data_IF_148446956237
#
_entry.id   IF_148446956237
#
_cell.length_a   1.000
_cell.length_b   1.000
_cell.length_c   1.000
_cell.angle_alpha   90.00
_cell.angle_beta   90.00
_cell.angle_gamma   90.00
#
_symmetry.space_group_name_H-M   'P 1'
#
loop_
_entity.id
_entity.type
_entity.pdbx_description
1 polymer ?
#
# COMPACT_ATOMS: atom_id res chain seq x y z
N UNK A 1 -67.41 65.56 22.63
CA UNK A 1 -66.29 65.23 21.71
C UNK A 1 -64.85 64.93 21.94
N UNK A 2 -64.63 63.41 21.56
CA UNK A 2 -63.87 62.47 22.82
C UNK A 2 -62.70 61.60 21.49
N UNK A 3 -61.38 62.52 21.51
CA UNK A 3 -60.27 61.34 20.61
C UNK A 3 -59.90 60.41 21.89
N UNK A 4 -59.95 59.17 21.30
CA UNK A 4 -59.16 58.38 21.41
C UNK A 4 -57.91 57.89 20.88
N UNK A 5 -56.76 57.99 21.30
CA UNK A 5 -55.31 58.05 20.66
C UNK A 5 -55.26 56.73 21.19
N UNK A 6 -54.48 55.88 19.74
CA UNK A 6 -53.87 53.97 19.75
C UNK A 6 -53.02 54.65 19.93
N UNK A 7 -52.03 53.81 21.09
CA UNK A 7 -50.75 53.46 20.76
C UNK A 7 -50.35 52.36 20.15
N UNK A 8 -49.72 52.26 19.11
CA UNK A 8 -48.75 51.30 19.03
C UNK A 8 -47.75 51.20 19.46
N UNK A 9 -47.65 49.71 20.41
CA UNK A 9 -46.67 48.94 20.71
C UNK A 9 -45.82 48.17 19.41
N UNK A 10 -44.81 48.86 18.89
CA UNK A 10 -44.02 48.01 18.01
C UNK A 10 -43.15 47.21 19.00
N UNK A 11 -43.78 45.39 18.83
CA UNK A 11 -42.83 44.25 18.83
C UNK A 11 -41.45 44.14 17.74
N UNK A 12 -40.45 44.69 18.05
CA UNK A 12 -39.29 44.21 17.47
C UNK A 12 -38.44 42.59 17.73
N UNK A 13 -39.03 42.40 16.86
CA UNK A 13 -38.34 40.43 17.05
C UNK A 13 -36.79 40.40 16.26
N UNK A 14 -36.41 40.43 17.31
CA UNK A 14 -34.68 40.24 16.92
C UNK A 14 -34.30 38.77 16.48
N UNK A 15 -34.29 38.74 15.16
CA UNK A 15 -33.90 37.32 14.93
C UNK A 15 -32.17 37.62 14.71
N UNK A 16 -32.13 36.53 15.92
CA UNK A 16 -30.64 36.04 16.31
C UNK A 16 -30.45 34.44 15.11
N UNK A 17 -30.00 35.70 13.94
CA UNK A 17 -29.19 34.19 12.87
C UNK A 17 -27.95 33.91 13.59
N UNK A 18 -29.07 32.26 13.66
CA UNK A 18 -27.95 30.99 13.94
C UNK A 18 -26.71 30.75 12.63
N UNK A 19 -25.65 31.40 12.39
CA UNK A 19 -24.71 30.91 11.46
C UNK A 19 -23.99 29.53 11.57
N UNK A 20 -25.02 28.71 11.29
CA UNK A 20 -23.96 27.46 11.30
C UNK A 20 -23.16 27.39 10.32
N UNK A 21 -21.67 27.25 11.23
CA UNK A 21 -20.93 26.92 10.48
C UNK A 21 -20.84 25.07 9.68
N UNK A 22 -21.06 25.38 8.35
CA UNK A 22 -20.50 24.21 7.76
C UNK A 22 -19.37 24.15 7.47
N UNK A 23 -18.73 22.66 8.54
CA UNK A 23 -17.88 22.11 8.63
C UNK A 23 -17.70 21.91 7.45
N UNK A 24 -16.85 22.22 6.26
CA UNK A 24 -16.46 21.17 5.54
C UNK A 24 -15.56 20.42 5.52
N UNK A 25 -15.89 19.35 6.12
CA UNK A 25 -14.75 18.06 5.96
C UNK A 25 -14.51 17.50 4.41
N UNK A 26 -13.59 18.22 4.21
CA UNK A 26 -13.14 17.60 3.19
C UNK A 26 -13.23 15.94 3.05
N UNK A 27 -13.54 14.91 3.03
CA UNK A 27 -13.42 13.66 2.82
C UNK A 27 -11.88 13.53 2.14
N UNK A 28 -11.13 13.69 2.81
CA UNK A 28 -9.71 12.98 2.02
C UNK A 28 -9.68 11.48 1.52
N UNK A 29 -10.22 11.89 0.13
CA UNK A 29 -10.01 10.58 -1.15
C UNK A 29 -8.51 9.58 -0.77
N UNK A 30 -8.73 8.58 0.49
CA UNK A 30 -7.69 7.59 0.37
C UNK A 30 -7.66 7.36 -0.80
N UNK A 31 -6.12 7.13 -1.83
CA UNK A 31 -5.82 6.70 -2.52
C UNK A 31 -4.45 5.34 -1.80
N UNK A 32 -4.86 4.54 -3.00
CA UNK A 32 -4.07 3.00 -2.74
C UNK A 32 -3.20 3.30 -4.15
N UNK A 33 -1.73 2.38 -3.38
CA UNK A 33 -0.66 2.34 -4.36
C UNK A 33 -0.59 0.34 -4.34
N UNK A 34 -0.22 0.51 -5.29
CA UNK A 34 -0.02 -1.48 -5.91
C UNK A 34 1.85 -1.03 -5.71
N UNK A 35 2.63 -1.45 -5.41
CA UNK A 35 4.17 -1.17 -5.15
C UNK A 35 4.45 -2.69 -5.52
N UNK A 36 5.20 -3.19 -6.48
CA UNK A 36 5.96 -5.03 -6.71
C UNK A 36 6.88 -5.00 -7.26
N UNK A 37 7.88 -5.86 -6.61
CA UNK A 37 8.59 -6.36 -7.53
C UNK A 37 8.62 -7.68 -8.16
N UNK A 38 9.12 -8.11 -9.13
CA UNK A 38 9.29 -9.02 -9.80
C UNK A 38 10.29 -9.41 -11.73
N UNK A 39 10.56 -10.30 -10.76
CA UNK A 39 12.08 -10.79 -11.50
C UNK A 39 11.61 -11.50 -13.06
N UNK A 40 10.39 -12.60 -12.64
CA UNK A 40 9.92 -12.93 -14.09
C UNK A 40 8.40 -12.90 -14.73
N UNK A 41 7.69 -11.51 -14.45
CA UNK A 41 6.34 -10.94 -14.50
C UNK A 41 5.25 -11.72 -13.84
N UNK A 42 5.76 -13.05 -13.17
CA UNK A 42 4.35 -13.45 -12.28
C UNK A 42 3.88 -12.37 -11.46
N UNK A 43 4.55 -11.73 -10.46
CA UNK A 43 4.29 -10.82 -9.33
C UNK A 43 3.66 -9.51 -10.02
N UNK A 44 4.23 -9.35 -11.16
CA UNK A 44 3.62 -7.90 -11.95
C UNK A 44 2.12 -8.21 -12.25
N UNK A 45 1.75 -9.58 -13.11
CA UNK A 45 0.94 -9.79 -13.48
C UNK A 45 -0.62 -9.90 -12.74
N UNK A 46 -0.01 -10.19 -10.88
CA UNK A 46 -1.19 -9.95 -9.74
C UNK A 46 -0.99 -8.51 -9.33
N UNK A 47 0.04 -7.66 -9.33
CA UNK A 47 0.16 -6.40 -9.40
C UNK A 47 -1.20 -5.64 -10.28
N UNK A 48 -1.04 -5.88 -11.45
CA UNK A 48 -1.84 -5.09 -12.58
C UNK A 48 -3.19 -5.32 -11.82
N UNK A 49 -3.67 -6.97 -11.60
CA UNK A 49 -4.85 -6.94 -11.84
C UNK A 49 -5.89 -6.00 -10.58
N UNK A 50 -4.66 -6.25 -9.34
CA UNK A 50 -4.78 -5.74 -7.96
C UNK A 50 -5.06 -3.84 -8.49
N UNK A 51 -4.13 -3.45 -8.80
CA UNK A 51 -4.14 -1.58 -9.30
C UNK A 51 -5.50 -1.92 -9.83
N UNK A 52 -6.13 -2.99 -11.34
CA UNK A 52 -7.26 -2.22 -12.05
C UNK A 52 -8.32 -2.42 -10.99
N UNK A 53 -8.93 -3.61 -10.13
CA UNK A 53 -9.76 -4.11 -9.57
C UNK A 53 -9.96 -2.78 -8.27
N UNK A 54 -8.71 -2.29 -7.72
CA UNK A 54 -9.26 -1.12 -6.74
C UNK A 54 -8.96 0.10 -7.16
N UNK A 55 -8.88 0.46 -8.69
CA UNK A 55 -8.22 2.22 -8.82
C UNK A 55 -6.93 2.63 -8.65
N UNK A 56 -6.13 1.33 -7.64
CA UNK A 56 -4.82 2.43 -7.60
C UNK A 56 -3.93 2.47 -8.14
N UNK A 57 -2.71 3.20 -8.02
CA UNK A 57 -1.71 3.53 -8.64
C UNK A 57 -1.07 2.60 -8.36
N UNK A 58 0.29 2.38 -9.42
CA UNK A 58 1.09 1.19 -9.90
C UNK A 58 2.84 1.71 -9.55
N UNK A 59 3.38 0.81 -9.32
CA UNK A 59 4.84 1.50 -9.14
C UNK A 59 5.82 0.05 -9.12
N UNK A 60 6.45 0.11 -9.82
CA UNK A 60 7.95 -1.03 -10.25
C UNK A 60 8.71 -0.98 -9.53
N UNK A 61 9.26 -1.75 -8.23
CA UNK A 61 10.60 -1.55 -7.91
C UNK A 61 11.13 -2.51 -8.81
N UNK A 62 12.33 -1.74 -9.27
CA UNK A 62 12.94 -1.91 -10.44
C UNK A 62 14.41 -1.73 -9.87
N UNK A 63 15.02 -3.19 -9.96
CA UNK A 63 16.68 -3.05 -9.80
C UNK A 63 17.85 -2.15 -10.29
N UNK A 64 18.49 -1.55 -10.00
CA UNK A 64 19.08 -0.81 -10.91
C UNK A 64 19.89 -1.33 -11.92
N UNK A 65 20.44 -2.57 -11.63
CA UNK A 65 20.48 -4.02 -11.99
C UNK A 65 19.69 -5.33 -12.05
N UNK A 66 19.21 -5.15 -13.62
CA UNK A 66 18.19 -6.30 -13.80
C UNK A 66 18.77 -7.87 -13.61
N UNK A 67 18.09 -8.61 -12.64
CA UNK A 67 18.12 -9.82 -12.63
C UNK A 67 18.28 -10.67 -14.09
N UNK A 68 19.45 -11.09 -14.57
CA UNK A 68 19.62 -12.08 -15.16
C UNK A 68 18.95 -13.54 -14.82
N UNK A 69 18.99 -14.63 -15.97
CA UNK A 69 18.56 -16.00 -15.94
C UNK A 69 19.60 -16.51 -15.06
N UNK A 70 20.89 -16.08 -15.31
CA UNK A 70 21.75 -16.54 -14.63
C UNK A 70 21.65 -16.25 -12.96
N UNK A 71 21.29 -14.96 -12.66
CA UNK A 71 20.92 -14.35 -11.63
C UNK A 71 20.14 -15.10 -10.06
N UNK A 72 19.05 -15.52 -11.40
CA UNK A 72 17.81 -16.55 -10.72
C UNK A 72 17.94 -17.71 -10.45
N UNK A 73 19.12 -18.37 -10.64
CA UNK A 73 19.51 -19.56 -10.23
C UNK A 73 19.68 -19.50 -9.44
N UNK A 74 18.56 -20.27 -8.50
CA UNK A 74 18.07 -20.79 -7.03
C UNK A 74 18.92 -22.17 -6.53
N UNK A 75 19.45 -22.93 -7.53
CA UNK A 75 20.35 -23.71 -7.40
C UNK A 75 21.98 -23.66 -7.52
N UNK A 76 22.34 -22.26 -7.71
CA UNK A 76 23.65 -21.98 -7.94
C UNK A 76 23.71 -21.12 -6.58
N UNK A 77 24.66 -21.27 -5.60
CA UNK A 77 24.90 -21.11 -4.02
C UNK A 77 25.69 -19.41 -4.64
N UNK A 78 26.21 -19.27 -5.84
CA UNK A 78 27.27 -18.07 -6.31
C UNK A 78 26.49 -17.21 -7.35
N UNK A 79 24.75 -17.78 -7.96
CA UNK A 79 24.04 -16.64 -8.41
C UNK A 79 23.87 -15.63 -7.42
N UNK A 80 23.73 -14.39 -7.59
CA UNK A 80 23.44 -13.34 -7.53
C UNK A 80 22.03 -13.08 -6.51
N UNK A 81 20.94 -13.88 -6.56
CA UNK A 81 20.06 -14.04 -5.69
C UNK A 81 20.17 -14.64 -5.16
N UNK A 82 21.24 -15.74 -4.80
CA UNK A 82 21.76 -16.62 -3.68
C UNK A 82 22.15 -16.12 -2.52
N UNK A 83 23.32 -14.82 -3.04
CA UNK A 83 24.22 -14.30 -2.62
C UNK A 83 23.40 -13.14 -2.28
N UNK A 84 22.34 -12.65 -2.33
CA UNK A 84 22.03 -11.71 -1.73
C UNK A 84 20.84 -12.27 -0.63
N UNK A 85 20.19 -13.13 -1.02
CA UNK A 85 19.56 -13.61 0.27
C UNK A 85 20.18 -14.11 1.27
N UNK A 86 21.19 -14.93 1.25
CA UNK A 86 22.40 -15.43 2.41
C UNK A 86 22.80 -13.93 2.91
N UNK A 87 23.15 -12.82 2.63
CA UNK A 87 23.20 -11.92 3.09
C UNK A 87 22.14 -10.66 4.16
N UNK A 88 21.67 -11.05 5.22
CA UNK A 88 20.83 -10.16 5.76
C UNK A 88 21.24 -8.33 5.57
N UNK A 89 22.20 -8.51 5.66
CA UNK A 89 22.23 -6.67 5.21
C UNK A 89 22.36 -6.56 3.49
N UNK A 90 22.44 -7.15 2.51
CA UNK A 90 22.35 -6.85 1.29
C UNK A 90 20.80 -6.31 0.86
N UNK A 91 21.23 -4.67 0.18
CA UNK A 91 20.41 -3.99 0.24
C UNK A 91 20.51 -3.36 -1.44
N UNK A 92 19.79 -3.94 -2.77
CA UNK A 92 20.21 -3.99 -4.26
C UNK A 92 19.43 -2.61 -4.42
N UNK A 93 20.31 -2.07 -4.62
CA UNK A 93 19.46 -0.37 -5.22
C UNK A 93 18.53 -0.66 -6.49
N UNK A 94 17.98 0.83 -6.47
CA UNK A 94 16.66 0.49 -6.79
C UNK A 94 16.90 1.26 -7.91
N UNK A 95 16.35 1.29 -9.50
CA UNK A 95 16.42 2.16 -10.49
C UNK A 95 15.97 3.48 -10.76
N UNK A 96 15.00 3.30 -9.54
CA UNK A 96 14.06 4.78 -9.73
C UNK A 96 13.86 5.50 -7.85
N UNK A 97 13.89 6.18 -7.36
CA UNK A 97 13.58 6.99 -6.07
C UNK A 97 12.29 6.57 -5.89
N UNK A 98 12.37 5.91 -4.35
CA UNK A 98 10.63 5.68 -4.12
C UNK A 98 9.21 6.54 -4.40
N UNK A 99 8.17 6.13 -4.60
CA UNK A 99 7.21 7.30 -4.66
C UNK A 99 7.29 7.95 -3.29
N UNK A 100 6.20 9.08 -4.14
CA UNK A 100 5.78 10.05 -3.05
C UNK A 100 4.61 9.43 -2.22
N UNK A 101 4.48 8.85 -0.60
CA UNK A 101 3.83 8.38 0.09
C UNK A 101 2.85 9.09 0.53
N UNK A 102 2.74 10.67 0.44
CA UNK A 102 1.86 11.62 0.50
C UNK A 102 0.39 11.59 0.41
N UNK A 103 0.50 10.82 -1.08
CA UNK A 103 -1.02 10.74 -1.69
C UNK A 103 -1.89 9.64 -1.53
N UNK A 104 -1.10 8.62 -0.35
CA UNK A 104 -1.26 7.14 -0.20
C UNK A 104 -1.96 7.05 1.10
N UNK A 105 -2.44 6.29 1.30
CA UNK A 105 -3.01 5.67 2.96
C UNK A 105 -3.06 4.20 2.64
N UNK A 106 -2.67 3.63 1.78
CA UNK A 106 -2.79 2.19 1.62
C UNK A 106 -1.85 1.78 0.42
N UNK A 107 -0.65 0.79 0.93
CA UNK A 107 0.58 0.46 0.08
C UNK A 107 0.11 -1.10 0.19
N UNK A 108 -0.29 -1.91 -1.53
CA UNK A 108 -0.30 -2.98 -1.46
C UNK A 108 1.34 -3.90 -2.09
N UNK A 109 1.80 -4.63 -1.22
CA UNK A 109 3.16 -4.46 -1.21
C UNK A 109 3.44 -6.11 -1.98
N UNK A 110 3.85 -6.08 -3.47
CA UNK A 110 3.75 -7.51 -3.81
C UNK A 110 5.45 -7.66 -3.97
N UNK A 111 5.58 -8.97 -3.96
CA UNK A 111 6.77 -9.42 -4.15
C UNK A 111 6.59 -11.08 -4.59
N UNK A 112 7.93 -11.77 -5.18
CA UNK A 112 8.12 -13.23 -5.20
C UNK A 112 8.88 -13.51 -3.89
N UNK A 113 8.20 -15.02 -3.65
CA UNK A 113 9.21 -15.33 -2.54
C UNK A 113 10.18 -16.26 -2.27
N UNK A 114 11.43 -15.47 -2.32
CA UNK A 114 12.85 -16.22 -2.28
C UNK A 114 13.37 -16.43 -0.86
N UNK A 115 13.56 -18.36 -0.70
CA UNK A 115 14.21 -18.89 0.50
C UNK A 115 13.15 -18.08 1.63
N UNK A 116 11.43 -18.26 1.40
CA UNK A 116 10.80 -18.02 2.09
C UNK A 116 10.90 -16.57 2.84
N UNK A 117 11.72 -15.67 2.44
CA UNK A 117 11.48 -14.28 2.63
C UNK A 117 10.89 -13.61 1.27
N UNK A 118 10.94 -12.08 1.34
CA UNK A 118 11.04 -10.77 0.64
C UNK A 118 12.03 -11.01 -0.05
N UNK A 119 12.73 -10.98 -1.41
CA UNK A 119 13.96 -10.39 -2.40
C UNK A 119 14.65 -8.89 -1.10
N UNK A 120 16.02 -9.18 -0.77
CA UNK A 120 16.26 -7.89 -0.53
C UNK A 120 16.15 -6.51 -0.80
N UNK A 121 15.28 -6.27 -2.16
CA UNK A 121 15.46 -5.49 -3.01
C UNK A 121 13.58 -4.35 -1.72
N UNK A 122 12.96 -5.39 -1.58
CA UNK A 122 11.81 -5.31 -0.61
C UNK A 122 12.05 -4.01 0.68
N UNK A 123 13.10 -4.71 1.25
CA UNK A 123 13.72 -4.18 2.03
C UNK A 123 14.23 -2.87 1.95
N UNK A 124 15.31 -2.83 0.99
CA UNK A 124 15.57 -0.87 0.31
C UNK A 124 14.51 -0.36 -0.05
N UNK A 125 13.12 -1.33 -0.52
CA UNK A 125 12.44 0.29 -0.77
C UNK A 125 11.43 0.43 0.40
N UNK A 126 11.62 -0.14 1.51
CA UNK A 126 10.48 0.13 2.84
C UNK A 126 11.67 0.60 3.25
N UNK A 127 12.82 0.49 3.29
CA UNK A 127 13.94 2.20 4.15
C UNK A 127 13.55 3.22 3.23
N UNK A 128 13.92 3.12 2.22
CA UNK A 128 13.86 3.77 1.49
C UNK A 128 12.43 4.55 1.27
N UNK A 129 11.46 4.08 1.64
CA UNK A 129 10.05 5.09 1.77
C UNK A 129 9.21 5.51 2.74
N UNK A 130 8.47 6.63 2.94
CA UNK A 130 7.63 7.36 3.73
C UNK A 130 6.52 6.29 4.64
N UNK A 131 6.92 5.00 4.85
CA UNK A 131 5.46 4.49 5.27
C UNK A 131 5.25 4.30 6.54
N UNK A 132 5.40 5.28 7.43
CA UNK A 132 5.02 5.40 8.85
C UNK A 132 3.27 5.74 8.50
N UNK A 133 2.62 5.57 9.72
CA UNK A 133 1.05 5.59 9.28
C UNK A 133 0.56 4.81 8.21
N UNK A 134 0.88 4.66 7.26
CA UNK A 134 0.36 3.61 6.01
C UNK A 134 -0.12 1.82 6.88
N UNK A 135 -1.20 1.83 5.81
CA UNK A 135 -1.54 0.70 5.71
C UNK A 135 -1.09 -0.22 4.66
N UNK A 136 -0.28 -1.04 5.54
CA UNK A 136 0.58 -1.75 4.41
C UNK A 136 -0.26 -3.23 4.31
N UNK A 137 0.03 -3.98 2.97
CA UNK A 137 -1.23 -5.17 2.66
C UNK A 137 -0.20 -5.92 1.66
N UNK A 138 0.40 -7.11 2.73
CA UNK A 138 1.56 -7.84 1.52
C UNK A 138 0.75 -8.85 0.69
N UNK A 139 1.55 -8.98 -0.30
CA UNK A 139 0.67 -9.63 -1.75
C UNK A 139 2.28 -10.98 -1.99
N UNK A 140 2.54 -11.98 -2.20
CA UNK A 140 2.85 -12.62 -3.29
C UNK A 140 2.80 -13.78 -4.04
N UNK A 141 3.59 -14.07 -4.88
CA UNK A 141 4.04 -15.17 -5.49
C UNK A 141 5.27 -16.23 -5.08
N UNK A 142 4.74 -17.28 -5.24
CA UNK A 142 5.99 -18.42 -4.72
C UNK A 142 5.97 -19.84 -5.77
N UNK A 143 6.73 -20.37 -5.37
CA UNK A 143 6.82 -21.84 -6.25
C UNK A 143 5.76 -22.83 -4.91
N UNK A 144 5.89 -22.56 -4.16
CA UNK A 144 5.87 -23.60 -2.88
C UNK A 144 5.88 -22.79 -1.52
N UNK A 145 6.36 -21.91 -1.30
CA UNK A 145 6.75 -21.29 0.13
C UNK A 145 5.35 -20.50 0.44
N UNK A 146 4.87 -20.97 1.60
CA UNK A 146 3.93 -19.91 2.30
C UNK A 146 4.40 -18.23 2.28
N UNK A 147 2.92 -17.32 2.44
CA UNK A 147 3.67 -15.93 2.64
C UNK A 147 3.55 -15.67 3.80
N UNK A 148 3.06 -16.43 4.99
CA UNK A 148 3.28 -16.01 6.49
C UNK A 148 4.70 -15.95 7.12
N UNK A 149 5.31 -16.40 6.38
CA UNK A 149 6.99 -16.42 7.42
C UNK A 149 7.56 -14.94 6.89
N UNK A 150 7.56 -14.90 5.48
CA UNK A 150 7.75 -13.51 4.70
C UNK A 150 7.08 -12.44 5.69
N UNK A 151 5.71 -12.40 5.55
CA UNK A 151 5.03 -11.39 6.53
C UNK A 151 5.41 -11.56 8.01
N UNK A 152 5.99 -12.43 8.90
CA UNK A 152 6.33 -12.27 9.98
C UNK A 152 7.72 -11.71 10.04
N UNK A 153 8.32 -12.11 9.12
CA UNK A 153 9.78 -11.50 8.93
C UNK A 153 9.71 -10.13 8.67
N UNK A 154 8.85 -9.26 7.91
CA UNK A 154 8.56 -8.05 7.75
C UNK A 154 7.89 -7.54 9.02
N UNK A 155 7.17 -7.90 10.12
CA UNK A 155 6.80 -7.33 10.93
C UNK A 155 7.90 -7.24 12.40
N UNK A 156 8.57 -8.53 12.06
CA UNK A 156 9.89 -8.17 13.26
C UNK A 156 10.49 -7.33 12.88
N UNK A 157 11.27 -7.15 11.77
CA UNK A 157 12.07 -6.10 10.95
C UNK A 157 11.57 -4.29 11.27
N UNK A 158 10.42 -4.63 10.97
CA UNK A 158 9.84 -3.49 10.94
C UNK A 158 8.84 -3.14 11.22
N UNK A 159 8.82 -2.96 13.19
CA UNK A 159 7.40 -3.24 13.93
C UNK A 159 7.03 -1.95 14.29
N UNK A 160 7.61 -0.41 13.64
CA UNK A 160 6.93 0.65 13.46
C UNK A 160 6.27 0.89 12.24
N UNK A 161 5.87 -0.15 11.11
CA UNK A 161 4.85 -0.09 10.44
C UNK A 161 3.67 -0.74 10.86
N UNK A 162 2.74 -0.19 10.31
CA UNK A 162 1.46 -1.20 10.16
C UNK A 162 1.35 -2.33 8.88
N UNK A 163 1.92 -3.35 9.20
CA UNK A 163 2.19 -4.72 8.31
C UNK A 163 0.87 -5.49 8.44
N UNK A 164 0.08 -5.64 7.66
CA UNK A 164 -1.32 -6.40 8.08
C UNK A 164 -0.71 -7.74 7.60
N UNK A 165 -1.88 -8.96 7.66
CA UNK A 165 -2.09 -10.07 7.02
C UNK A 165 -1.79 -10.39 5.81
N UNK A 166 -0.98 -10.73 4.97
CA UNK A 166 -0.23 -11.12 3.31
C UNK A 166 -1.42 -12.26 2.71
N UNK A 167 -1.53 -11.98 1.59
CA UNK A 167 -2.12 -12.84 0.60
C UNK A 167 -1.12 -13.89 -0.45
N UNK A 168 -0.77 -15.06 -0.62
CA UNK A 168 -0.52 -15.91 -1.89
C UNK A 168 -1.02 -15.55 -2.72
N UNK A 169 -0.62 -15.07 -3.58
CA UNK A 169 -1.78 -15.16 -5.07
C UNK A 169 -1.03 -15.69 -6.16
N UNK A 170 -0.44 -16.93 -6.28
CA UNK A 170 0.07 -17.83 -7.64
C UNK A 170 -0.81 -17.65 -8.61
N UNK A 171 -1.94 -18.50 -7.95
CA UNK A 171 -3.65 -18.54 -8.74
C UNK A 171 -4.66 -17.22 -8.83
N UNK A 172 -4.21 -16.27 -8.67
CA UNK A 172 -5.68 -15.68 -8.31
C UNK A 172 -6.37 -15.05 -9.51
N UNK A 173 -7.81 -15.11 -9.04
CA UNK A 173 -9.01 -15.25 -10.15
C UNK A 173 -9.21 -13.67 -9.89
N UNK A 174 -10.08 -13.00 -10.62
CA UNK A 174 -10.79 -11.75 -10.79
C UNK A 174 -11.79 -12.13 -9.59
N UNK A 175 -12.40 -13.37 -9.39
CA UNK A 175 -13.03 -13.66 -8.13
C UNK A 175 -12.54 -13.81 -6.46
N UNK A 176 -11.57 -14.41 -7.01
CA UNK A 176 -10.89 -14.58 -5.80
C UNK A 176 -9.89 -13.42 -5.06
N UNK A 177 -9.46 -12.18 -5.84
CA UNK A 177 -9.03 -11.09 -5.77
C UNK A 177 -9.94 -10.06 -5.26
N UNK A 178 -11.19 -10.16 -5.57
CA UNK A 178 -12.73 -9.37 -5.43
C UNK A 178 -12.87 -9.35 -3.54
N UNK A 179 -12.85 -10.76 -3.82
CA UNK A 179 -13.13 -11.32 -2.10
C UNK A 179 -12.11 -10.81 -1.15
N UNK A 180 -10.96 -10.84 -1.93
CA UNK A 180 -9.78 -10.88 -0.52
C UNK A 180 -9.65 -9.32 -0.45
N UNK A 181 -10.05 -8.18 -1.07
CA UNK A 181 -9.75 -6.99 -1.54
C UNK A 181 -10.82 -6.66 -0.81
N UNK A 182 -11.85 -6.92 -0.60
CA UNK A 182 -12.91 -6.52 0.26
C UNK A 182 -12.87 -7.34 1.65
N UNK A 183 -11.83 -7.70 2.03
CA UNK A 183 -11.66 -8.29 3.32
C UNK A 183 -10.51 -7.39 3.79
N UNK A 184 -9.45 -7.25 3.33
CA UNK A 184 -8.51 -6.15 3.28
C UNK A 184 -8.65 -4.40 3.60
N UNK A 185 -10.07 -4.06 2.94
CA UNK A 185 -10.76 -2.69 3.43
C UNK A 185 -11.66 -2.97 4.56
#
# INVERSE_FOLDING_TARGET
>A
MKRTIYLLAGFCCLLNGITLAQTNTTMKTTKSLVAYFSATGTTRAVAQQIAELTGADLFEIVPAEPYTSSDLNWRNEQSRSSVEMADPKARPAMAKPSPDMSRYDTLYLGFPIWWDLPPRIIQTFIEQTALKGKTIIPFATSGSSAISHSVHFLIKTYPSLQIHEGRLLNQATPQSLRAWLKIAN
#
